data_IF_124989736832
#
_entry.id   IF_124989736832
#
_cell.length_a   1.000
_cell.length_b   1.000
_cell.length_c   1.000
_cell.angle_alpha   90.00
_cell.angle_beta   90.00
_cell.angle_gamma   90.00
#
_symmetry.space_group_name_H-M   'P 1'
#
loop_
_entity.id
_entity.type
_entity.pdbx_description
1 polymer ?
#
# COMPACT_ATOMS: atom_id res chain seq x y z
N UNK A 1 30.14 -10.22 -8.15
CA UNK A 1 28.26 -9.80 -8.12
C UNK A 1 28.15 -8.56 -7.20
N UNK A 2 27.56 -7.84 -7.74
CA UNK A 2 27.21 -6.05 -7.76
C UNK A 2 25.79 -6.76 -6.84
N UNK A 3 25.91 -6.41 -5.50
CA UNK A 3 24.69 -6.93 -4.58
C UNK A 3 23.32 -5.94 -4.90
N UNK A 4 22.36 -5.95 -5.52
CA UNK A 4 21.11 -5.25 -6.46
C UNK A 4 20.73 -4.36 -5.56
N UNK A 5 21.08 -4.44 -4.08
CA UNK A 5 20.36 -3.94 -2.56
C UNK A 5 21.27 -3.01 -2.40
N UNK A 6 22.37 -2.47 -2.45
CA UNK A 6 23.20 -1.37 -2.50
C UNK A 6 23.94 -0.17 -3.96
N UNK A 7 24.56 0.55 -3.39
CA UNK A 7 24.49 1.68 -4.34
C UNK A 7 23.97 2.45 -5.44
N UNK A 8 24.36 2.35 -6.42
CA UNK A 8 23.56 2.78 -7.69
C UNK A 8 22.28 1.58 -8.23
N UNK A 9 22.88 0.11 -8.18
CA UNK A 9 22.32 -0.47 -9.02
C UNK A 9 20.77 -0.72 -8.12
N UNK A 10 20.71 -0.25 -7.31
CA UNK A 10 19.11 -0.31 -6.09
C UNK A 10 18.46 0.19 -6.51
N UNK A 11 18.70 1.26 -8.06
CA UNK A 11 17.75 2.20 -8.68
C UNK A 11 17.52 1.63 -10.20
N UNK A 12 18.10 0.75 -10.38
CA UNK A 12 17.22 -0.02 -12.22
C UNK A 12 16.66 -1.65 -11.49
N UNK A 13 16.51 -1.61 -10.43
CA UNK A 13 15.92 -2.97 -9.99
C UNK A 13 14.59 -2.42 -9.12
N UNK A 14 13.39 -3.49 -9.10
CA UNK A 14 12.41 -3.26 -8.10
C UNK A 14 12.84 -4.83 -7.52
N UNK A 15 12.44 -4.47 -6.13
CA UNK A 15 12.27 -6.18 -5.32
C UNK A 15 10.81 -6.11 -4.88
N UNK A 16 10.52 -7.58 -5.38
CA UNK A 16 8.62 -7.75 -5.03
C UNK A 16 8.84 -8.87 -5.06
N UNK A 17 8.42 -9.08 -3.17
CA UNK A 17 8.10 -10.37 -2.23
C UNK A 17 9.60 -10.91 -2.27
N UNK A 18 10.64 -9.99 -2.12
CA UNK A 18 11.92 -10.73 -1.48
C UNK A 18 12.88 -10.87 -3.43
N UNK A 19 12.34 -10.85 -4.19
CA UNK A 19 13.20 -11.69 -5.61
C UNK A 19 13.28 -10.16 -6.16
N UNK A 20 14.30 -10.03 -6.86
CA UNK A 20 14.90 -8.97 -7.71
C UNK A 20 14.38 -9.34 -9.56
N UNK A 21 13.69 -8.00 -9.77
CA UNK A 21 12.87 -8.03 -11.15
C UNK A 21 14.17 -8.04 -12.21
N UNK A 22 14.12 -8.88 -13.02
CA UNK A 22 15.04 -8.80 -14.02
C UNK A 22 14.77 -7.31 -15.01
N UNK A 23 16.01 -7.31 -15.71
CA UNK A 23 15.94 -5.97 -16.54
C UNK A 23 16.27 -4.40 -15.84
N UNK A 24 15.72 -3.24 -16.05
CA UNK A 24 15.96 -2.00 -15.66
C UNK A 24 14.61 -1.53 -15.75
N UNK A 25 14.41 -1.33 -14.16
CA UNK A 25 13.07 -0.60 -13.97
C UNK A 25 12.92 0.57 -13.69
N UNK A 26 11.68 1.26 -14.62
CA UNK A 26 11.45 2.72 -14.14
C UNK A 26 10.00 2.81 -13.79
N UNK A 27 10.11 3.51 -12.31
CA UNK A 27 9.21 3.78 -11.98
C UNK A 27 8.56 5.33 -12.06
N UNK A 28 6.82 4.83 -12.28
CA UNK A 28 6.48 6.82 -12.17
C UNK A 28 5.00 6.35 -11.55
N UNK A 29 4.50 7.72 -11.74
CA UNK A 29 3.53 7.76 -11.01
C UNK A 29 2.90 7.67 -9.24
N UNK A 30 4.03 7.50 -8.42
CA UNK A 30 4.31 7.14 -7.11
C UNK A 30 3.98 8.28 -6.59
N UNK A 31 3.37 9.75 -6.45
CA UNK A 31 2.93 10.91 -5.90
C UNK A 31 2.38 10.51 -4.87
N UNK A 32 2.98 11.15 -3.89
CA UNK A 32 2.00 11.59 -2.91
C UNK A 32 0.76 12.53 -3.09
N UNK A 33 -0.55 11.75 -2.92
CA UNK A 33 -1.38 12.30 -3.06
C UNK A 33 -2.02 12.96 -1.59
N UNK A 34 -2.36 14.57 -1.46
CA UNK A 34 -2.97 14.59 -0.21
C UNK A 34 -4.48 15.23 -0.55
N UNK A 35 -5.53 14.68 0.00
CA UNK A 35 -6.97 14.63 0.08
C UNK A 35 -7.03 16.06 0.91
N UNK A 36 -7.74 17.05 0.32
CA UNK A 36 -8.06 18.34 1.10
C UNK A 36 -9.46 18.34 0.93
N UNK A 37 -10.10 18.38 2.14
CA UNK A 37 -11.50 19.29 1.93
C UNK A 37 -11.20 20.65 2.01
N UNK A 38 -12.28 21.25 0.79
CA UNK A 38 -12.37 22.68 0.83
C UNK A 38 -13.22 23.51 1.08
N UNK A 39 -13.38 24.15 2.04
CA UNK A 39 -14.86 24.46 2.51
C UNK A 39 -14.85 26.15 1.95
N UNK A 40 -15.61 26.57 1.45
CA UNK A 40 -15.68 27.87 0.65
C UNK A 40 -17.11 28.58 1.88
N UNK A 41 -16.64 29.62 2.94
CA UNK A 41 -17.82 29.95 3.49
C UNK A 41 -18.71 31.55 2.62
N UNK A 42 -19.70 31.49 2.34
CA UNK A 42 -20.60 32.22 1.65
C UNK A 42 -20.48 33.61 2.48
N UNK A 43 -19.79 34.49 1.44
CA UNK A 43 -19.26 36.31 2.26
C UNK A 43 -18.49 36.35 2.65
N UNK A 44 -17.42 35.66 3.07
CA UNK A 44 -16.16 35.78 3.29
C UNK A 44 -14.85 35.34 1.86
N UNK A 45 -13.53 36.32 2.41
CA UNK A 45 -12.56 35.97 1.64
C UNK A 45 -11.91 35.00 1.72
N UNK A 46 -11.90 33.78 1.02
CA UNK A 46 -10.80 32.65 1.47
C UNK A 46 -11.52 31.24 1.87
N UNK A 47 -10.69 30.26 1.85
CA UNK A 47 -11.22 28.84 2.15
C UNK A 47 -10.71 28.18 3.40
N UNK A 48 -11.44 27.48 4.35
CA UNK A 48 -10.90 26.76 5.10
C UNK A 48 -10.34 25.16 4.61
N UNK A 49 -9.33 25.25 4.57
CA UNK A 49 -8.79 23.91 4.32
C UNK A 49 -8.55 22.57 4.80
N UNK A 50 -8.76 21.43 4.85
CA UNK A 50 -8.32 20.42 5.68
C UNK A 50 -8.11 19.03 5.05
N UNK A 51 -7.36 18.74 6.19
CA UNK A 51 -6.79 17.58 5.29
C UNK A 51 -7.64 16.40 5.64
N UNK A 52 -8.38 15.96 4.62
CA UNK A 52 -9.03 14.56 5.00
C UNK A 52 -8.57 12.98 4.81
N UNK A 53 -7.75 12.63 3.96
CA UNK A 53 -7.09 11.55 4.31
C UNK A 53 -5.82 11.55 3.35
N UNK A 54 -5.11 10.72 3.58
CA UNK A 54 -3.79 10.37 2.63
C UNK A 54 -4.74 8.78 1.68
N UNK A 55 -5.18 9.20 0.13
CA UNK A 55 -5.66 8.18 -0.38
C UNK A 55 -4.42 6.82 -0.32
N UNK A 56 -4.60 5.86 -1.61
CA UNK A 56 -3.52 4.75 -1.66
C UNK A 56 -3.00 4.92 -2.77
N UNK A 57 -1.41 5.12 -2.66
CA UNK A 57 -0.67 5.63 -4.21
C UNK A 57 -0.60 4.81 -4.88
N UNK A 58 -0.54 4.58 -6.29
CA UNK A 58 -0.54 3.75 -7.53
C UNK A 58 0.51 4.34 -8.12
N UNK A 59 1.35 3.68 -8.68
CA UNK A 59 2.23 3.42 -9.11
C UNK A 59 2.49 2.68 -10.59
N UNK A 60 3.53 3.31 -11.60
CA UNK A 60 3.44 2.41 -12.57
C UNK A 60 4.91 1.93 -12.92
N UNK A 61 5.84 0.53 -12.75
CA UNK A 61 6.76 -0.25 -13.19
C UNK A 61 6.97 -0.57 -14.40
N UNK A 62 8.09 0.17 -15.76
CA UNK A 62 7.79 -0.26 -16.40
C UNK A 62 9.73 -1.01 -16.10
N UNK A 63 9.42 -2.28 -16.99
CA UNK A 63 10.24 -3.22 -17.28
C UNK A 63 11.24 -3.07 -18.34
N UNK A 64 12.18 -3.13 -18.45
CA UNK A 64 13.13 -3.13 -19.70
C UNK A 64 14.30 -4.11 -19.96
N UNK A 65 13.37 -5.38 -20.45
CA UNK A 65 13.93 -6.58 -20.64
C UNK A 65 14.95 -6.65 -22.20
N UNK A 66 15.93 -7.32 -21.55
CA UNK A 66 17.16 -7.71 -22.36
C UNK A 66 16.57 -9.56 -22.69
N UNK A 67 17.53 -9.65 -24.26
CA UNK A 67 17.45 -10.77 -24.81
C UNK A 67 18.93 -11.67 -24.52
N UNK A 68 19.84 -10.73 -24.58
CA UNK A 68 20.78 -10.45 -23.96
C UNK A 68 21.26 -11.78 -23.10
N UNK A 69 22.22 -12.79 -22.91
CA UNK A 69 21.92 -13.90 -21.88
C UNK A 69 23.65 -14.07 -20.76
N UNK A 70 23.15 -13.71 -19.47
CA UNK A 70 24.10 -13.67 -18.57
C UNK A 70 25.47 -14.69 -18.70
N UNK A 71 25.85 -15.02 -17.55
CA UNK A 71 27.08 -15.99 -17.35
C UNK A 71 26.40 -16.92 -17.26
N UNK A 72 25.06 -17.15 -17.03
CA UNK A 72 24.44 -18.46 -16.72
C UNK A 72 23.58 -19.23 -18.08
N UNK A 73 23.98 -18.33 -19.32
CA UNK A 73 22.91 -18.23 -20.28
C UNK A 73 21.30 -18.14 -20.32
N UNK A 74 21.17 -17.70 -19.37
CA UNK A 74 19.89 -16.85 -18.48
C UNK A 74 19.61 -15.56 -18.94
N UNK A 75 18.56 -15.49 -19.67
CA UNK A 75 17.98 -13.72 -20.18
C UNK A 75 17.33 -13.24 -19.29
N UNK A 76 16.59 -11.92 -19.67
CA UNK A 76 15.62 -11.24 -18.39
C UNK A 76 14.18 -11.70 -18.94
N UNK A 77 13.97 -12.30 -20.15
CA UNK A 77 12.55 -13.20 -20.52
C UNK A 77 12.63 -14.13 -19.76
N UNK A 78 13.41 -15.15 -19.12
CA UNK A 78 12.91 -16.32 -18.80
C UNK A 78 13.18 -16.05 -17.34
N UNK A 79 13.59 -15.01 -17.20
CA UNK A 79 14.05 -14.23 -15.58
C UNK A 79 12.50 -13.77 -15.73
N UNK A 80 11.96 -13.02 -16.41
CA UNK A 80 10.47 -12.64 -16.12
C UNK A 80 9.23 -13.66 -15.66
N UNK A 81 9.23 -14.85 -16.49
CA UNK A 81 8.48 -15.58 -16.46
C UNK A 81 8.23 -16.01 -14.81
N UNK A 82 8.92 -16.15 -14.34
CA UNK A 82 9.12 -16.21 -12.73
C UNK A 82 8.62 -15.27 -12.08
N UNK A 83 9.10 -14.01 -12.48
CA UNK A 83 8.34 -12.59 -11.40
C UNK A 83 6.81 -12.63 -12.07
N UNK A 84 6.39 -13.00 -13.03
CA UNK A 84 4.85 -12.99 -13.84
C UNK A 84 4.26 -14.35 -12.92
N UNK A 85 4.81 -15.09 -12.86
CA UNK A 85 4.05 -16.21 -12.05
C UNK A 85 3.68 -15.81 -10.37
N UNK A 86 4.76 -14.92 -10.23
CA UNK A 86 4.85 -14.65 -8.73
C UNK A 86 3.53 -13.28 -8.51
N UNK A 87 3.34 -12.27 -9.95
CA UNK A 87 2.19 -11.75 -9.69
C UNK A 87 1.38 -11.56 -10.26
N UNK A 88 0.85 -12.87 -11.01
CA UNK A 88 -0.59 -13.79 -10.95
C UNK A 88 -1.17 -14.23 -9.55
N UNK A 89 0.32 -15.05 -9.04
CA UNK A 89 -0.43 -15.37 -7.53
C UNK A 89 -0.90 -14.47 -6.94
N UNK A 90 -0.36 -13.04 -6.75
CA UNK A 90 -0.93 -11.85 -5.98
C UNK A 90 -2.54 -11.85 -6.64
N UNK A 91 -3.16 -12.20 -7.14
CA UNK A 91 -4.26 -11.93 -8.46
C UNK A 91 -4.99 -12.68 -8.27
N UNK A 92 -5.47 -13.53 -7.39
CA UNK A 92 -5.80 -15.17 -7.82
C UNK A 92 -7.35 -14.84 -8.51
N UNK A 93 -7.43 -15.66 -9.58
CA UNK A 93 -9.20 -15.19 -9.75
C UNK A 93 -10.25 -15.70 -8.95
N UNK A 94 -10.99 -14.56 -8.07
CA UNK A 94 -12.28 -14.94 -7.68
C UNK A 94 -11.75 -14.62 -6.03
N UNK A 95 -10.66 -14.71 -5.81
CA UNK A 95 -10.70 -14.09 -4.29
C UNK A 95 -9.53 -12.96 -4.21
N UNK A 96 -9.33 -12.45 -2.72
CA UNK A 96 -8.97 -11.13 -2.70
C UNK A 96 -7.89 -11.05 -3.13
N UNK A 97 -7.28 -9.73 -4.05
CA UNK A 97 -5.74 -9.84 -3.93
C UNK A 97 -4.61 -10.20 -2.79
N UNK A 98 -4.07 -10.77 -3.08
CA UNK A 98 -2.67 -10.26 -2.23
C UNK A 98 -1.73 -9.55 -2.34
N UNK A 99 -1.02 -8.88 -0.94
CA UNK A 99 -0.09 -7.88 -1.54
C UNK A 99 1.40 -8.57 -1.29
N UNK A 100 2.62 -7.86 -1.99
CA UNK A 100 3.64 -8.34 -1.74
C UNK A 100 4.47 -7.19 -1.21
N UNK A 101 5.57 -7.36 -0.15
CA UNK A 101 6.51 -6.44 -0.07
C UNK A 101 6.86 -5.84 -1.42
N UNK A 102 7.45 -4.44 -1.81
CA UNK A 102 8.06 -3.99 -2.12
C UNK A 102 8.85 -3.19 -1.56
N UNK A 103 10.27 -2.98 -2.63
CA UNK A 103 11.45 -2.10 -2.49
C UNK A 103 11.85 -1.28 -3.84
N UNK A 104 11.99 0.06 -3.60
CA UNK A 104 12.76 0.63 -4.70
C UNK A 104 13.22 1.60 -3.78
N UNK A 105 14.09 2.97 -4.28
CA UNK A 105 14.41 3.90 -3.36
C UNK A 105 13.24 4.95 -3.87
N UNK A 106 12.69 5.38 -4.82
CA UNK A 106 11.57 6.25 -4.96
C UNK A 106 10.15 5.78 -4.09
N UNK A 107 9.93 4.50 -4.24
CA UNK A 107 8.92 3.93 -3.42
C UNK A 107 8.79 4.27 -1.92
N UNK A 108 10.46 3.81 -1.60
CA UNK A 108 10.68 3.88 0.23
C UNK A 108 10.51 5.61 0.35
N UNK A 109 11.18 6.48 -0.32
CA UNK A 109 10.63 7.99 0.15
C UNK A 109 9.35 8.21 0.06
N UNK A 110 8.48 7.59 -1.24
CA UNK A 110 7.55 7.93 -0.50
C UNK A 110 6.19 6.71 0.02
N UNK A 111 7.33 6.31 1.21
CA UNK A 111 6.61 5.21 2.36
C UNK A 111 5.50 4.04 1.58
N UNK A 112 6.06 3.89 0.49
CA UNK A 112 5.32 2.21 -0.20
C UNK A 112 6.27 1.17 0.10
N UNK A 113 5.70 0.14 1.18
CA UNK A 113 6.66 -0.99 1.41
C UNK A 113 5.95 -2.24 0.65
N UNK A 114 4.65 -1.72 0.52
CA UNK A 114 3.43 -3.11 0.00
C UNK A 114 2.59 -2.64 -0.80
N UNK A 115 2.15 -3.69 -1.96
CA UNK A 115 1.77 -3.07 -2.81
C UNK A 115 1.05 -4.57 -3.41
N UNK A 116 -0.25 -4.39 -4.27
CA UNK A 116 -0.85 -5.42 -4.40
C UNK A 116 -0.80 -5.25 -6.34
N UNK A 117 -0.87 -5.97 -7.38
CA UNK A 117 -0.88 -5.90 -8.55
C UNK A 117 -2.20 -5.22 -9.03
N UNK A 118 -2.60 -4.06 -9.88
CA UNK A 118 -3.50 -3.79 -10.52
C UNK A 118 -3.68 -4.11 -12.00
N UNK A 119 -2.87 -4.07 -12.71
CA UNK A 119 -3.13 -4.40 -14.40
C UNK A 119 -1.15 -5.26 -14.31
N UNK A 120 -1.08 -5.97 -15.31
CA UNK A 120 -0.09 -6.45 -15.69
C UNK A 120 -0.36 -6.15 -17.67
N UNK A 121 0.96 -5.37 -18.19
CA UNK A 121 1.15 -4.87 -19.27
C UNK A 121 1.49 -6.19 -19.99
N UNK A 122 0.93 -6.33 -21.14
CA UNK A 122 1.95 -7.37 -22.33
C UNK A 122 2.75 -6.40 -22.38
N UNK A 123 3.60 -7.38 -23.10
CA UNK A 123 5.39 -7.09 -23.41
C UNK A 123 5.11 -6.90 -24.90
N UNK A 124 5.63 -5.05 -25.02
CA UNK A 124 6.31 -4.31 -26.34
C UNK A 124 7.39 -5.06 -26.83
N UNK A 125 7.46 -5.44 -28.15
CA UNK A 125 8.86 -5.64 -28.23
C UNK A 125 9.66 -4.61 -28.76
N UNK A 126 10.96 -4.06 -28.83
CA UNK A 126 11.76 -2.86 -29.47
C UNK A 126 12.42 -3.47 -30.38
N UNK A 127 12.07 -4.55 -31.44
CA UNK A 127 12.73 -4.76 -32.80
C UNK A 127 14.09 -5.02 -32.35
N UNK A 128 15.20 -4.98 -31.85
CA UNK A 128 16.44 -5.24 -31.10
C UNK A 128 16.68 -6.16 -30.36
N UNK A 129 15.69 -7.29 -29.94
CA UNK A 129 16.05 -8.49 -29.38
C UNK A 129 15.62 -7.89 -27.40
N UNK A 130 14.97 -6.47 -27.65
CA UNK A 130 14.47 -6.42 -26.07
C UNK A 130 13.30 -6.08 -26.15
N UNK A 131 13.09 -6.03 -24.88
CA UNK A 131 10.99 -5.46 -24.72
C UNK A 131 10.83 -4.94 -23.75
N UNK A 132 9.78 -4.34 -23.43
CA UNK A 132 9.06 -3.58 -22.23
C UNK A 132 7.85 -3.70 -22.06
N UNK A 133 7.89 -4.19 -20.34
CA UNK A 133 6.68 -4.86 -20.05
C UNK A 133 6.43 -3.57 -18.61
N UNK A 134 4.96 -3.03 -18.64
CA UNK A 134 4.43 -2.25 -17.84
C UNK A 134 2.78 -2.90 -17.06
N UNK A 135 3.31 -2.69 -15.61
CA UNK A 135 3.11 -3.19 -14.78
C UNK A 135 2.33 -2.12 -13.58
N UNK A 136 1.26 -2.04 -13.41
CA UNK A 136 0.72 -0.84 -12.51
C UNK A 136 0.83 -1.48 -10.88
N UNK A 137 0.61 -0.87 -10.22
CA UNK A 137 0.31 -1.46 -8.64
C UNK A 137 -0.66 -0.33 -7.77
N UNK A 138 -0.72 -0.96 -6.75
CA UNK A 138 -1.50 -0.19 -5.81
C UNK A 138 -0.81 -0.34 -4.61
N UNK A 139 -0.59 0.58 -3.56
CA UNK A 139 -0.08 0.51 -2.63
C UNK A 139 -1.33 -0.01 -1.74
N UNK A 140 -0.84 -1.29 -0.89
CA UNK A 140 -1.24 -1.87 0.20
C UNK A 140 -1.07 -1.00 1.39
N UNK A 141 -2.07 -0.87 2.36
CA UNK A 141 -1.94 -0.65 3.66
C UNK A 141 -2.77 -0.93 5.10
N UNK A 142 -2.26 -2.07 5.39
CA UNK A 142 -2.97 -3.00 6.34
C UNK A 142 -3.95 -2.11 7.15
N UNK A 143 -5.84 -2.00 7.02
CA UNK A 143 -6.51 -1.88 8.09
C UNK A 143 -6.04 -1.32 9.41
N UNK A 144 -5.75 -0.04 10.14
CA UNK A 144 -5.49 0.16 11.35
C UNK A 144 -6.76 -0.71 11.71
N UNK A 145 -7.00 -1.15 13.01
CA UNK A 145 -8.02 -1.43 13.88
C UNK A 145 -8.43 -0.07 14.75
N UNK A 146 -9.83 0.22 14.36
CA UNK A 146 -10.61 1.03 14.66
C UNK A 146 -9.94 1.24 16.54
N UNK A 147 -9.39 1.72 17.14
CA UNK A 147 -9.58 1.96 18.76
C UNK A 147 -10.18 2.37 19.10
N UNK A 148 -11.23 1.20 19.76
CA UNK A 148 -12.53 1.60 20.10
C UNK A 148 -12.21 3.02 20.62
N UNK A 149 -12.99 4.04 20.10
CA UNK A 149 -12.96 5.06 21.05
C UNK A 149 -13.86 4.96 22.22
N UNK A 150 -13.04 5.26 23.33
CA UNK A 150 -13.38 4.76 24.77
C UNK A 150 -14.63 5.85 24.32
N UNK A 151 -15.55 5.54 24.59
CA UNK A 151 -17.15 6.15 24.58
C UNK A 151 -16.63 6.96 25.81
N UNK A 152 -16.79 7.94 25.71
CA UNK A 152 -16.61 9.06 27.11
C UNK A 152 -17.77 8.74 27.44
N UNK A 153 -18.08 8.13 28.74
CA UNK A 153 -19.50 8.13 29.13
C UNK A 153 -19.94 9.32 29.70
N UNK A 154 -21.58 9.40 28.71
CA UNK A 154 -22.07 11.56 28.92
C UNK A 154 -22.43 11.11 30.37
N UNK A 155 -22.51 12.38 30.72
CA UNK A 155 -23.25 12.75 31.85
C UNK A 155 -24.32 12.40 32.06
N UNK A 156 -25.24 12.03 31.61
CA UNK A 156 -26.23 11.05 31.82
C UNK A 156 -26.10 9.71 32.19
N UNK A 157 -25.32 8.79 31.36
CA UNK A 157 -24.20 7.69 31.66
C UNK A 157 -23.71 7.64 33.80
N UNK A 158 -23.18 9.14 33.40
CA UNK A 158 -22.52 8.98 34.77
C UNK A 158 -23.79 9.08 36.01
N UNK A 159 -24.85 9.64 35.68
CA UNK A 159 -25.57 9.96 36.38
C UNK A 159 -26.55 9.01 37.00
N UNK A 160 -26.83 8.19 35.74
CA UNK A 160 -27.62 6.34 35.83
C UNK A 160 -26.77 5.49 36.55
N UNK A 161 -25.99 5.70 36.62
CA UNK A 161 -24.50 4.95 37.29
C UNK A 161 -24.50 4.98 38.39
N UNK A 162 -24.66 6.15 38.75
CA UNK A 162 -25.10 6.68 40.22
C UNK A 162 -26.11 6.49 40.58
N UNK A 163 -27.60 6.86 39.99
CA UNK A 163 -28.27 5.89 40.82
C UNK A 163 -28.40 4.55 40.88
N UNK A 164 -27.98 4.01 40.25
CA UNK A 164 -28.04 2.49 40.32
C UNK A 164 -27.14 2.18 41.22
N UNK A 165 -25.56 2.57 41.71
CA UNK A 165 -25.00 2.40 42.51
C UNK A 165 -25.72 2.12 43.74
N UNK A 166 -26.83 3.66 44.03
CA UNK A 166 -27.55 4.10 45.45
C UNK A 166 -28.52 2.75 45.51
N UNK A 167 -29.64 2.85 44.55
CA UNK A 167 -30.32 1.58 44.45
C UNK A 167 -29.71 0.08 44.63
N UNK A 168 -28.52 -0.24 44.65
CA UNK A 168 -28.03 -1.67 44.74
C UNK A 168 -27.43 -1.24 46.26
N UNK A 169 -27.46 0.14 46.56
CA UNK A 169 -27.39 -0.15 48.63
C UNK A 169 -28.25 0.00 49.46
N UNK A 170 -29.39 0.39 49.24
CA UNK A 170 -30.37 0.38 49.66
C UNK A 170 -30.99 -1.24 49.54
N UNK A 171 -31.07 -1.87 48.40
CA UNK A 171 -31.55 -3.35 48.44
C UNK A 171 -30.55 -4.26 49.42
N UNK A 172 -29.55 -3.76 49.65
CA UNK A 172 -28.31 -4.38 50.47
C UNK A 172 -28.63 -4.41 51.56
N UNK A 173 -29.12 -3.41 52.25
CA UNK A 173 -29.33 -2.77 53.07
C UNK A 173 -30.91 -3.33 53.56
N UNK A 174 -31.78 -3.59 52.86
CA UNK A 174 -32.51 -4.02 52.99
C UNK A 174 -32.95 -5.83 53.16
N UNK A 175 -31.89 -6.08 52.91
CA UNK A 175 -31.58 -7.07 52.90
C UNK A 175 -31.26 -8.15 54.64
N UNK A 176 -30.55 -6.91 55.13
CA UNK A 176 -29.69 -7.35 56.71
C UNK A 176 -30.99 -6.79 57.73
N UNK A 177 -31.64 -6.60 57.12
CA UNK A 177 -33.05 -6.14 58.30
C UNK A 177 -34.48 -7.24 58.46
#
# INVERSE_FOLDING_TARGET
MIDPTTGAAQWDVLLIGGKVTPGVVTITGNDLGIGWDIQNATGMSGAITRRINEPLKKFDAEFDLSNEQDENGVNDFERWDEIQALLEALVPAGKKPRAADVFHPDLARNHITAATVEKIGGCTLDGKGGGKIKVSFIEFRPPKPNKPVASTKTEGDKKIDAANAKIKALQDEWKTL
#
